data_IF_115719371646
#
_entry.id   IF_115719371646
#
_cell.length_a   1.000
_cell.length_b   1.000
_cell.length_c   1.000
_cell.angle_alpha   90.00
_cell.angle_beta   90.00
_cell.angle_gamma   90.00
#
_symmetry.space_group_name_H-M   'P 1'
#
loop_
_entity.id
_entity.type
_entity.pdbx_description
1 polymer ?
#
# COMPACT_ATOMS: atom_id res chain seq x y z
N UNK A 1 12.51 -20.21 -0.61
CA UNK A 1 11.09 -19.90 -0.18
C UNK A 1 10.29 -19.79 -1.29
N UNK A 2 8.94 -20.34 -1.16
CA UNK A 2 8.38 -20.54 -2.70
C UNK A 2 7.55 -19.27 -2.41
N UNK A 3 7.14 -18.62 -3.09
CA UNK A 3 6.22 -17.11 -3.69
C UNK A 3 4.92 -17.32 -2.22
N UNK A 4 4.24 -18.13 -2.33
CA UNK A 4 3.14 -18.24 -1.29
C UNK A 4 3.88 -18.38 0.40
N UNK A 5 4.37 -18.44 0.33
CA UNK A 5 5.38 -19.27 1.96
C UNK A 5 6.07 -17.48 1.62
N UNK A 6 6.67 -16.80 1.32
CA UNK A 6 6.45 -15.48 1.46
C UNK A 6 5.95 -14.61 1.66
N UNK A 7 5.12 -14.78 0.91
CA UNK A 7 3.74 -13.85 1.33
C UNK A 7 3.01 -13.85 2.69
N UNK A 8 3.10 -15.28 3.19
CA UNK A 8 2.45 -15.62 4.73
C UNK A 8 3.69 -15.24 5.24
N UNK A 9 5.26 -15.43 4.97
CA UNK A 9 5.98 -14.28 6.29
C UNK A 9 6.01 -13.03 6.63
N UNK A 10 5.82 -12.02 4.92
CA UNK A 10 6.18 -10.93 5.20
C UNK A 10 5.32 -9.98 6.14
N UNK A 11 3.73 -10.29 6.53
CA UNK A 11 3.48 -9.12 7.24
C UNK A 11 4.06 -9.03 8.50
N UNK A 12 4.70 -10.09 8.98
CA UNK A 12 4.70 -10.64 10.46
C UNK A 12 6.36 -9.83 10.76
N UNK A 13 7.18 -10.06 9.94
CA UNK A 13 8.17 -9.31 9.56
C UNK A 13 8.28 -7.71 9.09
N UNK A 14 7.20 -7.26 8.53
CA UNK A 14 7.45 -6.33 8.50
C UNK A 14 6.09 -5.65 9.16
N UNK A 15 5.45 -6.07 10.51
CA UNK A 15 4.99 -5.45 11.48
C UNK A 15 3.14 -4.84 11.22
N UNK A 16 3.01 -5.37 9.67
CA UNK A 16 1.49 -5.07 9.27
C UNK A 16 0.75 -6.52 9.70
N UNK A 17 -0.41 -6.14 9.26
CA UNK A 17 -1.83 -7.08 10.12
C UNK A 17 -1.85 -8.28 8.80
N UNK A 18 -1.83 -7.74 7.15
CA UNK A 18 -1.67 -8.59 6.58
C UNK A 18 -0.70 -8.00 4.94
N UNK A 19 -0.86 -9.21 3.86
CA UNK A 19 -0.21 -8.59 2.78
C UNK A 19 -1.31 -7.45 2.13
N UNK A 20 -1.19 -6.53 1.23
CA UNK A 20 -1.99 -5.62 0.29
C UNK A 20 -2.42 -6.91 -1.05
N UNK A 21 -3.70 -6.53 -1.46
CA UNK A 21 -4.17 -6.31 -2.57
C UNK A 21 -3.90 -5.58 -3.99
N UNK A 22 -3.69 -5.97 -4.90
CA UNK A 22 -3.56 -4.98 -5.99
C UNK A 22 -4.44 -4.67 -5.81
N UNK A 23 -5.68 -4.78 -5.66
CA UNK A 23 -7.10 -3.91 -6.04
C UNK A 23 -6.84 -2.79 -5.30
N UNK A 24 -6.67 -2.83 -3.82
CA UNK A 24 -6.31 -1.64 -2.93
C UNK A 24 -5.28 -0.38 -3.72
N UNK A 25 -4.61 -0.72 -4.31
CA UNK A 25 -3.61 0.13 -5.19
C UNK A 25 -4.52 0.36 -6.63
N UNK A 26 -4.85 -0.08 -6.81
CA UNK A 26 -5.86 0.19 -8.03
C UNK A 26 -6.72 1.52 -7.88
N UNK A 27 -7.54 1.05 -6.41
CA UNK A 27 -8.65 2.31 -5.96
C UNK A 27 -7.87 3.61 -5.45
N UNK A 28 -6.74 3.35 -4.94
CA UNK A 28 -5.69 4.56 -4.61
C UNK A 28 -5.38 5.10 -6.01
N UNK A 29 -4.95 4.86 -7.21
CA UNK A 29 -4.81 5.17 -8.08
C UNK A 29 -6.10 5.75 -8.38
N UNK A 30 -7.46 5.49 -8.73
CA UNK A 30 -8.75 5.66 -8.84
C UNK A 30 -8.82 6.82 -8.38
N UNK A 31 -8.28 7.39 -7.30
CA UNK A 31 -8.87 8.41 -6.35
C UNK A 31 -7.80 9.72 -6.68
N UNK A 32 -6.47 9.04 -7.69
CA UNK A 32 -5.26 10.08 -7.47
C UNK A 32 -5.66 10.68 -8.80
N UNK A 33 -6.43 9.78 -9.51
CA UNK A 33 -6.82 10.34 -11.12
C UNK A 33 -8.04 10.91 -10.92
N UNK A 34 -8.49 11.36 -9.87
CA UNK A 34 -9.95 11.84 -9.65
C UNK A 34 -10.19 13.20 -9.90
N UNK A 35 -11.28 13.78 -10.11
CA UNK A 35 -11.25 14.83 -9.56
C UNK A 35 -11.66 15.57 -8.09
N UNK A 36 -11.68 14.77 -7.24
CA UNK A 36 -11.65 15.03 -5.69
C UNK A 36 -9.97 15.39 -5.34
N UNK A 37 -8.84 14.76 -6.09
CA UNK A 37 -7.49 14.84 -5.61
C UNK A 37 -6.75 15.98 -6.50
N UNK A 38 -7.78 17.28 -6.95
CA UNK A 38 -7.06 17.92 -8.51
C UNK A 38 -6.31 19.30 -7.42
N UNK A 39 -6.15 18.85 -6.27
CA UNK A 39 -5.21 20.31 -5.37
C UNK A 39 -4.01 19.01 -5.18
N UNK A 40 -3.43 17.82 -5.29
CA UNK A 40 -3.02 16.80 -4.62
C UNK A 40 -1.85 17.08 -5.96
N UNK A 41 -0.59 17.28 -5.49
CA UNK A 41 0.54 17.65 -6.68
C UNK A 41 1.69 17.57 -5.86
N UNK A 42 2.92 16.56 -5.99
CA UNK A 42 4.50 17.20 -5.52
C UNK A 42 4.62 15.99 -4.23
N UNK A 43 3.73 15.05 -4.04
CA UNK A 43 3.84 14.42 -2.87
C UNK A 43 3.83 13.02 -3.05
N UNK A 44 4.81 12.06 -2.58
CA UNK A 44 4.49 10.75 -2.31
C UNK A 44 3.61 9.97 -1.65
N UNK A 45 3.01 9.08 -1.67
CA UNK A 45 1.49 8.77 -0.88
C UNK A 45 2.19 7.20 -0.86
N UNK A 46 2.20 7.12 0.44
CA UNK A 46 2.39 5.65 0.68
C UNK A 46 1.15 4.74 1.24
N UNK A 47 1.36 3.25 0.32
CA UNK A 47 0.18 2.54 0.76
C UNK A 47 1.13 1.27 0.92
N UNK A 48 1.36 0.93 2.18
CA UNK A 48 2.10 -0.02 2.41
C UNK A 48 1.57 -0.96 3.85
N UNK A 49 0.63 -0.88 4.50
CA UNK A 49 -0.25 -1.86 5.29
C UNK A 49 0.24 -0.88 6.80
N UNK A 50 1.27 0.38 6.65
CA UNK A 50 1.78 0.77 7.69
C UNK A 50 3.57 0.51 8.40
N UNK A 51 4.15 -0.69 7.14
CA UNK A 51 5.08 -0.91 7.24
C UNK A 51 6.14 0.11 7.53
N UNK A 52 6.17 1.64 7.14
CA UNK A 52 6.98 2.44 7.51
C UNK A 52 5.91 3.81 8.40
N UNK A 53 6.27 3.66 9.62
CA UNK A 53 5.38 4.80 10.70
C UNK A 53 5.73 5.75 10.11
N UNK A 54 4.60 6.89 9.46
CA UNK A 54 4.63 8.22 9.85
C UNK A 54 4.80 9.08 10.81
N UNK A 55 5.66 10.29 10.81
CA UNK A 55 6.01 11.11 12.03
C UNK A 55 4.75 11.95 12.41
#
# INVERSE_FOLDING_TARGET
MGFDEALESFPKEAGIARYGEPREIAELMAFLVSPAARWLTGTAIRMDGGEVKAV
#
